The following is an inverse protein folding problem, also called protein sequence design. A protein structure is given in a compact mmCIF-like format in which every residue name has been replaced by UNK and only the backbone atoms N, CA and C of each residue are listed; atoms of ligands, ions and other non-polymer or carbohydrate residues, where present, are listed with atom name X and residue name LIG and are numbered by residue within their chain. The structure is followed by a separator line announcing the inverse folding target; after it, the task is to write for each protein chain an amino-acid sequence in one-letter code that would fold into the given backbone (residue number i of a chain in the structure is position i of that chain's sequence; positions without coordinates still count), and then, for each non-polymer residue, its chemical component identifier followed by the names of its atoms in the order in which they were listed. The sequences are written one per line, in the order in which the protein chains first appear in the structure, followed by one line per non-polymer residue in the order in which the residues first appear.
data_IF_055434288317
#
_entry.id   IF_055434288317
#
_cell.length_a   1.000
_cell.length_b   1.000
_cell.length_c   1.000
_cell.angle_alpha   90.00
_cell.angle_beta   90.00
_cell.angle_gamma   90.00
#
_symmetry.space_group_name_H-M   'P 1'
#
loop_
_entity.id
_entity.type
_entity.pdbx_description
1 polymer ?
#
# COMPACT_ATOMS: atom_id res chain seq x y z
N UNK A 1 -8.83 24.05 1.88
CA UNK A 1 -9.50 23.34 2.83
C UNK A 1 -10.39 23.65 3.54
N UNK A 2 -11.49 23.25 3.92
CA UNK A 2 -12.24 24.40 5.15
C UNK A 2 -11.70 24.51 6.28
N UNK A 3 -11.83 25.25 7.24
CA UNK A 3 -11.86 25.14 8.84
C UNK A 3 -11.73 24.28 9.57
N UNK A 4 -12.30 23.03 9.26
CA UNK A 4 -11.85 21.78 10.17
C UNK A 4 -10.86 21.31 9.02
N UNK A 5 -10.03 21.14 8.46
CA UNK A 5 -8.99 20.15 7.80
C UNK A 5 -7.69 20.22 8.90
N UNK A 6 -6.72 19.50 8.67
CA UNK A 6 -5.40 19.12 9.29
C UNK A 6 -4.66 20.25 8.82
N UNK A 7 -4.24 20.62 10.59
CA UNK A 7 -3.44 21.72 10.78
C UNK A 7 -2.11 21.36 10.50
N UNK A 8 -1.67 20.18 9.92
CA UNK A 8 -0.35 19.79 9.65
C UNK A 8 -0.38 19.91 7.70
N UNK A 9 -1.40 19.48 7.50
CA UNK A 9 -1.43 19.75 5.89
C UNK A 9 -0.86 20.86 5.42
N UNK A 10 0.27 20.78 4.19
CA UNK A 10 1.23 21.77 3.62
C UNK A 10 0.38 23.22 3.16
N UNK A 11 0.65 24.34 3.32
CA UNK A 11 0.11 25.49 2.87
C UNK A 11 -0.39 25.37 1.12
N UNK A 12 0.78 24.63 0.73
CA UNK A 12 0.55 24.77 -0.73
C UNK A 12 -0.89 24.17 -1.40
N UNK A 13 -0.69 23.01 -0.49
CA UNK A 13 -2.07 21.55 -0.88
C UNK A 13 -3.51 22.30 -0.02
N UNK A 14 -3.20 23.30 0.69
CA UNK A 14 -4.31 24.18 1.52
C UNK A 14 -4.46 25.10 0.38
N UNK A 15 -4.28 25.47 -0.72
CA UNK A 15 -4.16 26.97 -1.27
C UNK A 15 -4.24 26.31 -2.74
N UNK A 16 -4.37 25.25 -2.93
CA UNK A 16 -4.07 24.50 -4.52
C UNK A 16 -5.27 25.11 -5.29
N UNK A 17 -5.15 25.97 -6.36
CA UNK A 17 -6.61 26.56 -6.71
C UNK A 17 -6.98 25.04 -7.80
N UNK A 18 -6.74 24.58 -8.38
CA UNK A 18 -7.50 23.04 -8.81
C UNK A 18 -6.24 22.20 -9.30
N UNK A 19 -6.73 20.82 -9.71
CA UNK A 19 -5.77 19.90 -9.60
C UNK A 19 -6.10 18.94 -11.18
N UNK A 20 -4.79 18.22 -11.72
CA UNK A 20 -5.09 17.72 -12.84
C UNK A 20 -4.48 16.68 -12.31
N UNK A 21 -5.28 15.35 -13.49
CA UNK A 21 -5.09 13.75 -13.26
C UNK A 21 -4.80 13.47 -14.56
N UNK A 22 -3.62 12.96 -14.92
CA UNK A 22 -3.11 12.69 -16.15
C UNK A 22 -2.13 11.40 -16.03
N UNK A 23 -1.69 10.96 -17.25
CA UNK A 23 -1.06 9.45 -17.49
C UNK A 23 0.60 9.83 -18.37
N UNK A 24 1.69 9.06 -17.64
CA UNK A 24 2.25 8.44 -18.28
C UNK A 24 2.55 7.83 -19.31
N UNK A 25 2.81 8.07 -20.72
CA UNK A 25 2.16 7.52 -21.66
C UNK A 25 2.66 5.70 -21.50
N UNK A 26 2.10 4.62 -22.50
CA UNK A 26 2.06 3.47 -22.37
C UNK A 26 3.28 3.06 -23.20
N UNK A 27 4.67 2.87 -22.34
CA UNK A 27 6.05 2.52 -23.35
C UNK A 27 5.88 1.43 -23.08
N UNK A 28 5.52 0.46 -22.09
CA UNK A 28 5.48 -0.96 -21.63
C UNK A 28 4.74 -1.96 -22.39
N UNK A 29 4.92 -2.94 -23.51
CA UNK A 29 3.99 -3.58 -24.35
C UNK A 29 3.52 -4.19 -23.51
N UNK A 30 3.74 -4.74 -22.32
CA UNK A 30 2.65 -5.50 -21.01
C UNK A 30 1.86 -4.90 -20.51
N UNK A 31 1.88 -3.44 -21.18
CA UNK A 31 0.82 -2.62 -20.14
C UNK A 31 -0.44 -2.79 -20.63
N UNK A 32 -1.61 -3.20 -20.24
CA UNK A 32 -3.11 -2.71 -20.68
C UNK A 32 -3.07 -1.29 -20.83
N UNK A 33 -4.08 -1.56 -21.99
CA UNK A 33 -4.92 -0.51 -22.70
C UNK A 33 -5.38 0.71 -21.16
N UNK A 34 -5.36 2.06 -21.15
CA UNK A 34 -6.07 2.64 -20.60
C UNK A 34 -7.28 2.54 -20.39
N UNK A 35 -7.87 2.34 -19.60
CA UNK A 35 -9.24 1.75 -19.36
C UNK A 35 -10.08 2.75 -20.09
N UNK A 36 -11.00 2.12 -21.05
CA UNK A 36 -12.09 2.81 -22.15
C UNK A 36 -12.89 3.68 -21.61
N UNK A 37 -13.16 3.93 -19.98
CA UNK A 37 -14.15 4.97 -19.39
C UNK A 37 -13.34 6.30 -19.13
N UNK A 38 -12.19 6.19 -19.12
CA UNK A 38 -11.05 7.56 -19.15
C UNK A 38 -9.78 7.25 -20.41
N UNK A 39 -9.94 6.99 -21.51
CA UNK A 39 -8.68 6.47 -22.61
C UNK A 39 -9.02 7.93 -23.32
N UNK A 40 -8.03 8.47 -23.56
CA UNK A 40 -8.22 9.70 -24.48
C UNK A 40 -8.58 9.42 -26.06
N UNK A 41 -9.17 9.65 -26.84
CA UNK A 41 -9.28 9.26 -28.22
C UNK A 41 -8.43 9.23 -28.72
N UNK A 42 -7.62 10.11 -28.88
CA UNK A 42 -5.91 9.60 -29.13
C UNK A 42 -4.82 9.87 -29.00
N UNK A 43 -3.89 9.06 -28.71
CA UNK A 43 -2.85 8.78 -28.26
C UNK A 43 -1.71 9.53 -29.13
N UNK A 44 -1.74 10.92 -29.07
CA UNK A 44 -0.89 11.46 -30.16
C UNK A 44 -0.07 12.32 -29.38
N UNK A 45 0.93 11.78 -28.55
CA UNK A 45 1.42 12.74 -27.83
C UNK A 45 3.51 12.21 -28.17
N UNK A 46 3.78 13.33 -28.00
CA UNK A 46 5.41 12.97 -27.26
C UNK A 46 5.11 12.38 -26.65
N UNK A 47 6.38 11.29 -26.21
CA UNK A 47 6.75 10.37 -24.75
C UNK A 47 6.82 11.70 -23.61
N UNK A 48 7.63 13.39 -23.85
CA UNK A 48 7.21 13.97 -22.88
C UNK A 48 6.26 14.96 -22.86
N UNK A 49 5.28 14.80 -23.02
CA UNK A 49 4.40 15.55 -23.45
C UNK A 49 3.64 15.39 -21.93
N UNK A 50 3.64 14.72 -21.19
CA UNK A 50 2.89 14.32 -19.96
C UNK A 50 3.20 16.19 -18.68
N UNK A 51 4.90 15.80 -18.80
CA UNK A 51 5.44 17.09 -18.53
C UNK A 51 5.62 18.43 -19.03
N UNK A 52 5.41 18.46 -20.58
CA UNK A 52 4.98 19.93 -21.27
C UNK A 52 3.99 20.69 -21.40
N UNK A 53 3.09 19.51 -21.44
CA UNK A 53 1.96 20.41 -21.04
C UNK A 53 1.36 20.81 -20.48
N UNK A 54 1.41 20.05 -18.98
CA UNK A 54 1.24 20.96 -17.92
C UNK A 54 2.10 22.23 -17.59
N UNK A 55 3.70 22.38 -18.02
CA UNK A 55 4.01 22.88 -17.91
C UNK A 55 3.74 24.18 -18.54
N UNK A 56 3.27 24.33 -20.18
CA UNK A 56 2.58 25.02 -21.05
C UNK A 56 1.26 25.58 -20.44
N UNK A 57 0.36 24.67 -19.86
CA UNK A 57 -0.55 25.51 -18.96
C UNK A 57 0.01 26.28 -18.26
N UNK A 58 0.73 25.72 -17.35
CA UNK A 58 1.10 26.75 -16.28
C UNK A 58 1.44 27.91 -16.71
N UNK A 59 2.24 27.88 -17.78
CA UNK A 59 2.94 29.29 -18.11
C UNK A 59 1.40 30.33 -18.60
N UNK A 60 0.58 29.66 -19.05
CA UNK A 60 -0.69 30.38 -19.20
C UNK A 60 -1.80 31.25 -18.73
N UNK A 61 -1.76 29.83 -17.44
CA UNK A 61 -2.83 30.67 -16.68
C UNK A 61 -1.90 31.56 -15.42
N UNK A 62 -0.86 31.49 -15.42
CA UNK A 62 -0.30 31.51 -14.07
C UNK A 62 -0.41 31.75 -12.89
N UNK A 63 -0.81 30.28 -12.68
CA UNK A 63 -1.27 30.03 -11.45
C UNK A 63 -0.62 28.62 -11.00
N UNK A 64 -0.05 27.68 -9.92
CA UNK A 64 -0.07 26.82 -9.07
C UNK A 64 -1.23 25.75 -9.26
N UNK A 65 -0.77 24.49 -9.56
CA UNK A 65 -2.00 23.01 -9.40
C UNK A 65 -1.26 21.90 -9.43
N UNK A 66 -2.31 21.39 -8.75
CA UNK A 66 -1.74 20.20 -8.40
C UNK A 66 -1.85 19.35 -9.30
N UNK A 67 -0.69 18.12 -9.89
CA UNK A 67 -0.84 16.77 -10.63
C UNK A 67 -0.72 15.46 -10.53
N UNK A 68 -1.81 14.75 -10.45
CA UNK A 68 -1.70 13.57 -9.70
C UNK A 68 -1.50 12.77 -11.17
N UNK A 69 -0.46 11.88 -11.16
CA UNK A 69 0.09 11.75 -12.09
C UNK A 69 -0.11 9.82 -11.74
N UNK A 70 -0.41 9.03 -12.96
CA UNK A 70 -0.89 7.63 -13.13
C UNK A 70 0.52 7.00 -14.25
N UNK A 71 0.78 5.80 -14.08
CA UNK A 71 1.84 5.10 -15.14
C UNK A 71 2.95 5.62 -15.33
N UNK A 72 3.15 6.29 -14.28
CA UNK A 72 5.13 6.70 -14.18
C UNK A 72 5.86 5.59 -13.87
N UNK A 73 5.63 4.08 -13.33
CA UNK A 73 6.21 2.71 -13.30
C UNK A 73 6.30 2.47 -14.41
N UNK A 74 7.53 1.13 -14.60
CA UNK A 74 7.29 0.57 -15.47
C UNK A 74 6.42 -1.15 -15.97
N UNK A 75 5.24 -1.20 -14.39
CA UNK A 75 5.15 -2.50 -14.53
C UNK A 75 3.74 -2.02 -14.49
N UNK A 76 2.47 -2.96 -15.70
CA UNK A 76 1.47 -2.50 -16.13
C UNK A 76 0.49 -2.16 -14.78
N UNK A 77 -0.60 -1.50 -15.28
CA UNK A 77 -1.87 -0.74 -13.79
C UNK A 77 -2.35 -1.98 -13.52
N UNK A 78 -3.13 -2.10 -12.05
CA UNK A 78 -3.01 -2.82 -11.35
C UNK A 78 -2.95 -4.35 -11.62
N UNK A 79 -1.33 -4.71 -12.11
CA UNK A 79 -0.53 -5.67 -11.79
C UNK A 79 0.75 -5.56 -11.32
N UNK A 80 1.62 -6.67 -10.82
CA UNK A 80 2.71 -6.98 -10.25
C UNK A 80 3.12 -5.28 -9.12
N UNK A 81 2.07 -5.41 -8.56
CA UNK A 81 1.71 -4.18 -7.38
C UNK A 81 2.26 -5.31 -6.16
N UNK A 82 3.62 -4.34 -5.61
CA UNK A 82 3.58 -3.00 -5.18
C UNK A 82 4.89 -2.68 -5.86
N UNK A 83 5.27 -3.52 -6.71
CA UNK A 83 6.63 -3.41 -7.25
C UNK A 83 7.05 -1.89 -8.18
N UNK A 84 6.28 -1.03 -7.74
CA UNK A 84 6.06 0.27 -8.67
C UNK A 84 8.05 0.97 -9.40
N UNK A 85 8.91 0.47 -9.05
CA UNK A 85 10.39 0.48 -9.49
C UNK A 85 11.61 -0.33 -10.22
N UNK A 86 11.56 -0.24 -11.24
CA UNK A 86 11.91 1.22 -11.58
C UNK A 86 11.17 2.31 -12.55
N UNK A 87 11.46 3.85 -12.51
CA UNK A 87 9.95 4.63 -13.28
C UNK A 87 10.47 4.68 -14.04
N UNK A 88 8.97 4.62 -15.27
CA UNK A 88 9.39 5.06 -16.54
C UNK A 88 10.44 5.82 -16.57
N UNK A 89 11.37 6.62 -17.83
CA UNK A 89 12.22 7.02 -18.31
C UNK A 89 11.69 8.82 -18.71
N UNK A 90 12.24 9.24 -17.85
CA UNK A 90 12.44 10.80 -17.52
C UNK A 90 11.00 10.83 -16.82
N UNK A 91 10.43 10.59 -16.31
CA UNK A 91 9.80 10.80 -14.70
C UNK A 91 10.10 11.42 -13.96
N UNK A 92 11.69 11.10 -13.04
CA UNK A 92 12.17 12.21 -12.44
C UNK A 92 12.49 13.32 -12.74
N UNK A 93 12.82 13.82 -13.83
CA UNK A 93 13.33 15.19 -14.59
C UNK A 93 12.36 15.40 -14.91
N UNK A 94 10.69 15.26 -15.82
CA UNK A 94 9.88 15.64 -15.70
C UNK A 94 8.92 16.11 -13.94
N UNK A 95 9.31 15.45 -12.99
CA UNK A 95 9.00 16.17 -11.29
C UNK A 95 9.76 17.00 -11.24
N UNK A 96 10.91 17.62 -11.70
CA UNK A 96 11.56 17.86 -11.37
C UNK A 96 11.70 19.61 -12.35
N UNK A 97 11.07 19.35 -13.26
CA UNK A 97 10.55 20.64 -13.79
C UNK A 97 9.31 21.01 -13.45
N UNK A 98 8.67 20.55 -13.46
CA UNK A 98 7.21 20.47 -13.01
C UNK A 98 7.25 21.33 -11.57
N UNK A 99 7.97 20.33 -10.51
CA UNK A 99 7.67 21.24 -9.35
C UNK A 99 8.63 22.54 -9.12
N UNK A 100 9.81 23.26 -9.99
CA UNK A 100 10.66 24.01 -10.31
C UNK A 100 9.44 24.98 -10.68
N UNK A 101 8.34 24.70 -11.07
CA UNK A 101 7.66 25.94 -11.53
C UNK A 101 6.14 26.13 -11.23
N UNK A 102 5.91 25.48 -10.25
CA UNK A 102 4.57 25.58 -9.16
C UNK A 102 3.84 24.58 -9.60
N UNK A 103 3.93 23.13 -10.31
CA UNK A 103 3.41 22.22 -10.25
C UNK A 103 3.77 21.04 -9.37
N UNK A 104 2.65 20.74 -8.74
CA UNK A 104 3.64 19.81 -7.20
C UNK A 104 2.68 18.37 -8.04
N UNK A 105 3.98 17.60 -7.85
CA UNK A 105 3.81 16.38 -8.52
C UNK A 105 3.28 15.24 -7.40
N UNK A 106 2.09 14.36 -7.70
CA UNK A 106 1.59 14.07 -7.05
C UNK A 106 1.29 11.97 -7.86
N UNK A 107 2.17 11.22 -7.42
CA UNK A 107 2.23 9.97 -8.57
C UNK A 107 1.31 9.36 -7.59
N UNK A 108 0.33 8.27 -8.32
CA UNK A 108 -0.81 7.03 -7.82
C UNK A 108 0.19 6.19 -7.77
N UNK A 109 0.14 5.53 -6.15
CA UNK A 109 0.04 4.03 -6.17
C UNK A 109 -1.30 3.30 -5.60
N UNK A 110 -1.11 2.22 -5.36
CA UNK A 110 -2.18 1.51 -4.32
C UNK A 110 -1.83 1.15 -3.49
N UNK A 111 -2.53 1.15 -1.90
CA UNK A 111 -1.90 1.27 -0.39
C UNK A 111 -2.40 0.03 -0.05
N UNK A 112 -3.13 -1.10 -0.58
CA UNK A 112 -3.80 -2.08 0.04
C UNK A 112 -3.57 -3.61 -0.43
N UNK A 113 -2.85 -3.51 -1.69
CA UNK A 113 -3.14 -4.92 -2.26
C UNK A 113 -1.50 -5.64 -3.31
N UNK A 114 -1.18 -6.69 -3.18
CA UNK A 114 0.17 -7.48 -3.65
C UNK A 114 -0.32 -8.05 -4.50
N UNK A 115 0.18 -8.44 -5.42
CA UNK A 115 -0.11 -9.20 -6.86
C UNK A 115 0.58 -10.48 -6.36
N UNK A 116 0.08 -11.63 -6.37
CA UNK A 116 0.16 -13.12 -5.92
C UNK A 116 0.99 -14.05 -7.26
N UNK A 117 1.39 -12.64 -8.22
CA UNK A 117 1.99 -13.21 -9.28
C UNK A 117 3.19 -12.14 -9.43
N UNK A 118 3.96 -11.16 -8.61
CA UNK A 118 4.32 -10.59 -8.65
C UNK A 118 5.82 -9.92 -9.11
N UNK A 119 5.61 -10.54 -10.03
CA UNK A 119 6.54 -10.34 -11.40
C UNK A 119 6.65 -10.65 -12.99
N UNK A 120 5.01 -10.21 -13.67
CA UNK A 120 4.69 -10.97 -14.59
C UNK A 120 3.71 -12.14 -14.42
N UNK A 121 4.37 -13.37 -14.71
CA UNK A 121 3.55 -14.74 -14.23
C UNK A 121 4.56 -15.19 -13.07
N UNK A 122 4.94 -14.91 -12.09
CA UNK A 122 6.31 -15.48 -11.59
C UNK A 122 5.59 -15.01 -10.25
N UNK A 123 6.03 -16.06 -9.34
CA UNK A 123 6.07 -15.53 -7.42
C UNK A 123 7.43 -15.15 -7.16
N UNK A 124 7.26 -13.79 -7.29
CA UNK A 124 8.81 -13.07 -6.68
C UNK A 124 8.88 -13.22 -5.62
N UNK A 125 8.29 -12.44 -4.93
CA UNK A 125 8.45 -12.47 -3.44
C UNK A 125 6.84 -12.37 -2.68
N UNK A 126 5.62 -13.03 -3.03
CA UNK A 126 4.27 -12.93 -2.67
C UNK A 126 4.38 -14.23 -1.41
N UNK A 127 4.84 -15.52 -2.12
CA UNK A 127 4.55 -16.80 -0.77
C UNK A 127 5.49 -16.81 -0.13
N UNK A 128 7.19 -15.92 -0.36
CA UNK A 128 8.66 -15.99 0.11
C UNK A 128 8.26 -14.73 1.04
N UNK A 129 7.25 -13.48 0.91
CA UNK A 129 7.80 -12.52 2.10
C UNK A 129 6.28 -11.80 2.34
N UNK A 130 5.67 -11.96 1.06
CA UNK A 130 4.31 -11.00 1.27
C UNK A 130 3.33 -11.66 2.33
N UNK A 131 2.86 -13.03 1.89
CA UNK A 131 2.02 -13.90 1.99
C UNK A 131 1.62 -13.55 3.70
N UNK A 132 2.18 -13.87 4.52
CA UNK A 132 2.45 -13.31 5.90
C UNK A 132 1.64 -12.27 6.59
N UNK A 133 1.83 -11.45 5.64
CA UNK A 133 1.29 -10.02 5.53
C UNK A 133 -0.26 -9.73 5.15
N UNK A 134 -0.67 -10.74 4.61
CA UNK A 134 -1.61 -10.77 3.26
C UNK A 134 -3.27 -11.34 4.31
N UNK A 135 -3.74 -10.49 3.93
CA UNK A 135 -5.47 -10.79 4.61
C UNK A 135 -6.10 -11.62 4.28
N UNK A 136 -6.32 -12.95 5.60
CA UNK A 136 -7.12 -14.53 5.27
C UNK A 136 -8.68 -14.02 5.05
N UNK A 137 -9.60 -14.65 4.94
CA UNK A 137 -11.09 -14.74 5.36
C UNK A 137 -11.01 -16.35 6.32
N UNK A 138 -12.10 -16.03 6.86
CA UNK A 138 -12.64 -16.80 7.96
C UNK A 138 -11.95 -18.35 7.47
N UNK A 139 -12.14 -18.61 6.29
CA UNK A 139 -11.65 -20.19 5.95
C UNK A 139 -10.06 -20.16 5.57
N UNK A 140 -9.49 -19.47 6.04
CA UNK A 140 -7.86 -19.41 5.98
C UNK A 140 -7.55 -18.89 4.81
N UNK A 141 -8.45 -19.06 3.33
CA UNK A 141 -7.86 -18.70 2.30
C UNK A 141 -7.76 -16.80 2.21
N UNK A 142 -6.86 -16.61 1.03
CA UNK A 142 -6.56 -15.54 0.90
C UNK A 142 -7.84 -14.85 0.28
N UNK A 143 -7.66 -13.39 1.02
CA UNK A 143 -8.68 -12.08 0.56
C UNK A 143 -7.54 -11.28 -0.78
N UNK A 144 -8.78 -12.28 -1.90
CA UNK A 144 -7.80 -12.10 -3.09
C UNK A 144 -8.92 -10.76 -3.71
N UNK A 145 -8.33 -9.92 -4.70
CA UNK A 145 -9.14 -8.69 -5.94
C UNK A 145 -8.58 -9.61 -6.91
N UNK A 146 -9.69 -8.91 -8.00
CA UNK A 146 -9.30 -8.94 -9.54
C UNK A 146 -10.15 -7.88 -10.22
N UNK A 147 -9.54 -7.66 -11.14
CA UNK A 147 -9.91 -5.87 -11.94
C UNK A 147 -9.90 -6.57 -13.18
N UNK A 148 -9.79 -5.49 -14.36
CA UNK A 148 -9.56 -5.65 -15.58
C UNK A 148 -8.08 -5.63 -16.07
N UNK A 149 -7.31 -6.07 -15.22
CA UNK A 149 -5.71 -6.49 -15.76
C UNK A 149 -5.24 -8.01 -16.36
N UNK A 150 -4.61 -8.52 -17.10
CA UNK A 150 -3.98 -9.66 -17.03
C UNK A 150 -2.93 -9.97 -16.86
N UNK A 151 -2.82 -11.63 -16.76
CA UNK A 151 -1.26 -11.83 -17.00
C UNK A 151 -0.74 -12.22 -18.42
N UNK A 152 0.11 -12.11 -18.62
CA UNK A 152 1.10 -12.76 -19.58
C UNK A 152 -0.09 -13.83 -20.88
N UNK A 153 -0.24 -14.91 -19.82
CA UNK A 153 -1.35 -16.10 -20.18
C UNK A 153 -2.96 -15.34 -20.85
N UNK A 154 -3.06 -14.30 -20.53
CA UNK A 154 -4.36 -13.84 -20.71
C UNK A 154 -5.59 -13.83 -19.51
N UNK A 155 -5.24 -14.79 -18.53
CA UNK A 155 -5.79 -14.72 -17.34
C UNK A 155 -5.79 -13.37 -16.58
N UNK A 156 -6.86 -13.12 -15.46
CA UNK A 156 -6.51 -11.83 -14.84
C UNK A 156 -6.06 -11.69 -13.65
N UNK A 157 -5.08 -11.09 -13.37
CA UNK A 157 -4.34 -10.69 -12.43
C UNK A 157 -5.18 -11.02 -11.11
N UNK A 158 -4.46 -11.82 -10.02
CA UNK A 158 -4.70 -12.04 -8.59
C UNK A 158 -4.03 -10.91 -7.61
N UNK A 159 -4.93 -10.28 -6.82
CA UNK A 159 -4.19 -9.35 -5.71
C UNK A 159 -4.90 -9.70 -4.16
N UNK A 160 -3.99 -10.39 -3.70
CA UNK A 160 -4.36 -10.33 -2.78
C UNK A 160 -4.07 -9.02 -1.58
N UNK A 161 -5.44 -8.86 -0.92
CA UNK A 161 -5.31 -7.75 0.11
C UNK A 161 -4.44 -8.01 0.90
N UNK A 162 -3.58 -6.73 1.81
CA UNK A 162 -2.68 -6.57 3.09
C UNK A 162 -3.24 -6.13 3.83
N UNK A 163 -2.92 -6.51 5.22
CA UNK A 163 -3.08 -5.93 6.09
C UNK A 163 -2.20 -4.67 6.86
N UNK A 164 -2.97 -3.44 6.70
CA UNK A 164 -2.42 -2.35 7.16
C UNK A 164 -1.35 -2.13 8.39
N UNK A 165 -1.53 -3.22 9.14
CA UNK A 165 -1.01 -3.48 10.42
C UNK A 165 -0.02 -4.47 10.61
N UNK A 166 0.03 -4.89 9.62
CA UNK A 166 1.22 -5.79 8.95
C UNK A 166 2.59 -5.21 8.81
N UNK A 167 3.71 -5.71 9.67
CA UNK A 167 5.22 -5.45 9.36
C UNK A 167 5.44 -5.49 8.22
N UNK A 168 5.64 -6.26 6.93
CA UNK A 168 6.06 -6.51 5.95
C UNK A 168 4.91 -5.74 4.95
N UNK A 169 3.47 -5.04 5.15
CA UNK A 169 2.52 -3.99 4.50
C UNK A 169 3.75 -2.74 4.88
N UNK A 170 3.60 -2.72 5.67
CA UNK A 170 3.89 -0.94 6.38
C UNK A 170 4.97 -1.16 5.96
N UNK A 171 6.12 -1.54 6.02
CA UNK A 171 7.53 -1.74 5.58
C UNK A 171 7.70 -1.34 3.83
N UNK A 172 6.98 -2.19 3.75
CA UNK A 172 6.83 -2.45 1.58
C UNK A 172 6.17 -0.68 1.19
N UNK A 173 5.23 -0.40 2.14
CA UNK A 173 4.51 1.41 1.47
C UNK A 173 5.81 2.43 2.34
N UNK A 174 6.13 2.27 3.15
CA UNK A 174 7.19 3.20 4.14
C UNK A 174 8.51 3.06 2.87
N UNK A 175 8.89 2.36 2.33
CA UNK A 175 10.12 2.21 1.53
C UNK A 175 9.57 2.75 0.13
N UNK A 176 9.01 2.71 -0.33
CA UNK A 176 7.89 2.99 -1.62
C UNK A 176 8.23 4.36 -1.44
N UNK A 177 7.15 4.90 -0.23
CA UNK A 177 6.61 5.99 0.10
C UNK A 177 8.13 7.32 -0.03
N UNK A 178 9.23 6.62 0.71
CA UNK A 178 10.22 7.10 0.92
C UNK A 178 11.48 7.43 0.07
N UNK A 179 11.20 6.54 -1.21
CA UNK A 179 11.87 6.14 -2.06
C UNK A 179 11.39 7.55 -3.25
N UNK A 180 10.30 7.38 -3.60
CA UNK A 180 9.19 8.78 -3.75
C UNK A 180 9.76 10.07 -3.62
N UNK A 181 9.69 10.16 -2.41
CA UNK A 181 10.35 11.21 -1.69
C UNK A 181 11.85 11.64 -2.18
N UNK A 182 12.82 11.04 -1.53
CA UNK A 182 13.86 10.69 -1.56
C UNK A 182 14.60 10.46 -3.38
N UNK A 183 14.14 10.31 -3.77
CA UNK A 183 14.34 9.92 -5.47
C UNK A 183 13.93 10.46 -6.68
N UNK A 184 12.83 11.08 -6.30
CA UNK A 184 11.44 11.35 -7.32
C UNK A 184 11.20 12.88 -7.06
N UNK A 185 11.55 13.27 -5.87
CA UNK A 185 11.44 14.22 -5.54
C UNK A 185 9.71 15.38 -5.29
N UNK A 186 8.93 14.22 -5.56
CA UNK A 186 7.27 14.62 -5.53
C UNK A 186 7.03 15.24 -4.48
N UNK A 187 6.10 16.29 -4.63
CA UNK A 187 5.38 17.22 -3.13
C UNK A 187 4.34 16.07 -2.44
N UNK A 188 3.55 15.41 -3.05
CA UNK A 188 2.64 14.26 -2.58
C UNK A 188 2.61 12.47 -2.97
N UNK A 189 1.92 11.95 -2.73
CA UNK A 189 1.56 10.81 -2.82
C UNK A 189 0.16 10.07 -2.91
N UNK A 190 -0.25 10.19 -4.21
CA UNK A 190 -2.04 9.53 -3.88
C UNK A 190 -2.12 7.93 -3.49
N UNK A 191 -2.53 7.33 -2.47
CA UNK A 191 -2.44 6.10 -1.64
C UNK A 191 -4.08 5.50 -2.15
N UNK A 192 -3.88 4.50 -3.08
CA UNK A 192 -5.33 4.47 -3.46
C UNK A 192 -5.76 3.17 -1.92
N UNK A 193 -7.64 3.27 -2.88
CA UNK A 193 -8.01 2.15 -1.55
C UNK A 193 -8.15 2.29 -0.17
N UNK A 194 -7.27 3.16 0.71
CA UNK A 194 -6.65 3.18 1.73
C UNK A 194 -8.40 3.89 2.59
N UNK A 195 -8.67 5.04 1.68
CA UNK A 195 -10.34 5.36 2.17
C UNK A 195 -11.53 5.28 1.77
N UNK A 196 -11.50 4.46 0.80
CA UNK A 196 -12.36 3.88 -0.58
C UNK A 196 -12.96 2.60 -0.43
N UNK A 197 -12.02 1.60 0.11
CA UNK A 197 -11.86 0.49 0.12
C UNK A 197 -12.09 -0.70 1.46
N UNK A 198 -12.98 -1.05 1.78
CA UNK A 198 -13.32 -1.73 3.28
C UNK A 198 -12.11 -2.62 3.83
N UNK A 199 -12.30 -1.75 5.29
CA UNK A 199 -10.65 -2.29 5.70
C UNK A 199 -10.55 -3.75 6.61
N UNK A 200 -10.07 -4.27 5.55
CA UNK A 200 -10.16 -6.12 6.13
C UNK A 200 -8.86 -5.89 6.86
N UNK A 201 -8.94 -6.35 8.51
CA UNK A 201 -8.32 -6.37 9.12
C UNK A 201 -7.52 -7.87 9.58
N UNK A 202 -8.20 -9.15 8.99
CA UNK A 202 -8.13 -10.36 9.79
C UNK A 202 -6.89 -11.38 9.23
N UNK A 203 -5.95 -10.98 10.21
CA UNK A 203 -4.50 -11.98 9.44
C UNK A 203 -5.31 -13.10 10.91
N UNK A 204 -6.10 -14.44 9.85
CA UNK A 204 -5.61 -15.86 10.47
C UNK A 204 -4.46 -16.19 10.78
N UNK A 205 -2.90 -15.86 10.70
CA UNK A 205 -1.74 -16.46 11.30
C UNK A 205 -2.29 -16.84 12.62
N UNK A 206 -2.75 -17.51 13.25
CA UNK A 206 -2.78 -18.40 14.89
C UNK A 206 -2.50 -16.57 15.67
N UNK A 207 -3.97 -16.30 15.86
CA UNK A 207 -4.52 -15.86 17.27
C UNK A 207 -5.56 -14.99 17.04
N UNK A 208 -6.55 -15.06 17.46
CA UNK A 208 -7.97 -14.79 17.25
C UNK A 208 -8.67 -14.92 16.56
N UNK A 209 -10.21 -15.83 16.26
CA UNK A 209 -11.00 -16.05 15.42
C UNK A 209 -12.19 -15.51 15.98
N UNK A 210 -12.75 -13.48 15.82
CA UNK A 210 -13.78 -12.94 16.56
C UNK A 210 -14.53 -13.19 15.72
N UNK A 211 -15.69 -13.79 15.85
CA UNK A 211 -16.51 -14.35 14.84
C UNK A 211 -18.08 -13.93 16.05
N UNK A 212 -18.41 -12.56 15.46
CA UNK A 212 -19.53 -12.30 16.89
C UNK A 212 -20.71 -12.84 16.06
N UNK A 213 -21.63 -14.00 16.86
CA UNK A 213 -22.99 -14.48 16.72
C UNK A 213 -23.58 -14.60 17.86
N UNK A 214 -24.93 -13.60 17.83
CA UNK A 214 -25.67 -14.02 18.69
C UNK A 214 -25.03 -14.39 20.38
N UNK A 215 -24.37 -13.45 20.84
CA UNK A 215 -24.53 -13.42 22.28
C UNK A 215 -23.32 -14.49 23.03
N UNK A 216 -22.81 -15.50 22.88
CA UNK A 216 -22.09 -15.99 23.43
C UNK A 216 -20.62 -16.05 22.56
N UNK A 217 -19.46 -15.41 23.03
CA UNK A 217 -18.20 -15.48 22.90
C UNK A 217 -17.49 -16.95 23.56
N UNK A 218 -16.93 -17.82 22.49
CA UNK A 218 -16.34 -18.77 22.79
C UNK A 218 -14.91 -18.29 22.34
N UNK A 219 -13.69 -18.25 23.03
CA UNK A 219 -12.81 -18.39 22.36
C UNK A 219 -11.61 -19.77 23.34
N UNK A 220 -11.42 -20.03 21.92
CA UNK A 220 -10.70 -21.56 22.65
C UNK A 220 -8.78 -20.97 22.47
N UNK A 221 -8.08 -21.30 23.79
CA UNK A 221 -6.94 -20.86 24.06
C UNK A 221 -6.35 -22.44 22.64
N UNK A 222 -5.18 -21.67 21.99
CA UNK A 222 -4.41 -22.34 21.15
C UNK A 222 -3.11 -22.56 22.22
N UNK A 223 -2.31 -23.65 22.11
CA UNK A 223 -1.03 -24.09 23.03
C UNK A 223 -0.03 -23.42 22.14
N UNK A 224 0.93 -22.58 22.43
CA UNK A 224 2.24 -22.24 21.79
C UNK A 224 2.91 -23.38 22.23
N UNK A 225 3.32 -24.52 21.28
CA UNK A 225 4.24 -25.48 21.44
C UNK A 225 5.67 -24.61 22.41
N UNK A 226 6.39 -25.50 23.08
CA UNK A 226 7.41 -25.21 23.69
C UNK A 226 7.18 -23.42 24.86
N UNK A 227 6.39 -22.94 24.87
CA UNK A 227 6.48 -21.76 25.98
C UNK A 227 6.23 -22.44 27.14
N UNK A 228 7.20 -22.47 28.15
CA UNK A 228 7.03 -22.69 29.50
C UNK A 228 6.29 -21.67 31.01
N UNK A 229 6.87 -20.73 30.43
CA UNK A 229 6.76 -19.42 31.41
C UNK A 229 6.35 -17.85 30.77
N UNK A 230 5.74 -17.37 31.01
CA UNK A 230 5.56 -15.85 30.75
C UNK A 230 5.97 -14.91 32.05
N UNK A 231 6.97 -13.99 31.88
CA UNK A 231 6.90 -12.82 32.68
C UNK A 231 6.71 -11.13 32.19
N UNK A 232 5.99 -10.38 32.93
CA UNK A 232 5.78 -9.13 32.67
C UNK A 232 5.91 -8.45 33.31
N UNK A 233 7.23 -7.50 33.34
CA UNK A 233 7.75 -6.48 33.59
C UNK A 233 7.30 -5.00 33.25
N UNK A 234 6.68 -4.48 33.77
CA UNK A 234 6.41 -2.86 32.82
C UNK A 234 5.76 -3.37 31.81
N UNK A 235 6.76 -2.29 30.94
CA UNK A 235 5.87 -2.65 29.45
C UNK A 235 6.41 -4.05 28.43
N UNK A 236 7.36 -4.64 29.27
CA UNK A 236 8.13 -5.67 28.32
C UNK A 236 7.35 -6.83 29.00
N UNK A 237 7.49 -7.91 27.72
CA UNK A 237 7.12 -9.37 28.26
C UNK A 237 7.82 -9.98 27.67
N UNK A 238 8.40 -10.75 28.51
CA UNK A 238 9.49 -12.27 28.55
C UNK A 238 8.69 -13.66 28.40
N UNK A 239 9.01 -14.62 27.11
CA UNK A 239 8.52 -15.68 27.21
C UNK A 239 9.82 -16.09 27.28
N UNK A 240 9.47 -17.66 27.93
CA UNK A 240 10.85 -18.36 28.17
C UNK A 240 10.60 -19.56 27.62
N UNK A 241 11.31 -20.70 27.02
CA UNK A 241 11.70 -22.03 26.72
C UNK A 241 12.54 -22.63 27.46
N UNK A 242 12.48 -24.08 27.00
CA UNK A 242 13.65 -24.87 28.37
C UNK A 242 15.00 -24.51 27.44
N UNK A 243 15.19 -23.41 26.80
CA UNK A 243 16.75 -23.32 26.23
C UNK A 243 16.96 -22.02 25.12
N UNK A 244 17.08 -20.58 25.95
CA UNK A 244 17.23 -19.75 25.87
C UNK A 244 16.24 -18.74 25.38
N UNK A 245 16.52 -16.89 25.93
CA UNK A 245 15.18 -15.85 26.04
C UNK A 245 15.43 -15.88 24.41
N UNK A 246 13.62 -15.87 24.25
CA UNK A 246 13.50 -15.88 22.94
C UNK A 246 13.56 -13.95 22.25
N UNK A 247 12.72 -13.60 22.67
CA UNK A 247 12.80 -11.94 21.86
C UNK A 247 12.93 -10.60 22.88
N UNK A 248 13.02 -9.20 22.62
CA UNK A 248 13.15 -8.24 22.91
C UNK A 248 11.85 -7.68 21.98
N UNK A 249 11.36 -6.97 22.52
CA UNK A 249 10.51 -5.54 22.04
C UNK A 249 9.29 -5.60 20.94
N UNK A 250 8.43 -5.47 21.15
CA UNK A 250 7.53 -4.27 20.04
C UNK A 250 5.78 -4.42 19.68
N UNK A 251 5.51 -5.17 20.17
CA UNK A 251 3.43 -5.11 19.76
C UNK A 251 2.58 -6.68 20.93
N UNK A 252 2.86 -5.91 21.41
CA UNK A 252 1.91 -6.51 22.80
C UNK A 252 0.79 -5.78 23.31
N UNK A 253 -0.60 -5.95 22.55
CA UNK A 253 -1.71 -5.18 23.19
C UNK A 253 -2.35 -6.18 23.90
N UNK A 254 -2.26 -5.54 25.23
CA UNK A 254 -3.14 -5.89 26.44
C UNK A 254 -4.22 -5.17 26.76
N UNK A 255 -5.58 -6.23 26.83
CA UNK A 255 -7.06 -5.80 26.63
C UNK A 255 -7.51 -6.55 28.32
N UNK A 256 -7.50 -5.54 29.20
CA UNK A 256 -8.08 -5.86 30.42
C UNK A 256 -9.84 -5.93 30.30
N UNK A 257 -10.46 -6.89 30.90
CA UNK A 257 -11.79 -7.08 31.16
C UNK A 257 -11.48 -7.48 32.66
N UNK A 258 -12.63 -6.65 33.70
CA UNK A 258 -12.71 -7.06 35.12
C UNK A 258 -12.79 -8.44 35.49
N UNK A 259 -13.44 -9.38 35.18
CA UNK A 259 -13.75 -10.63 35.69
C UNK A 259 -12.84 -11.52 34.90
N UNK A 260 -11.69 -11.72 34.30
CA UNK A 260 -10.97 -12.89 33.64
C UNK A 260 -9.53 -12.17 33.40
N UNK A 261 -8.19 -12.63 33.63
CA UNK A 261 -7.27 -12.14 33.46
C UNK A 261 -6.85 -13.20 32.31
N UNK A 262 -6.82 -12.71 30.85
CA UNK A 262 -6.23 -12.92 29.74
C UNK A 262 -5.28 -12.42 29.04
N UNK A 263 -4.52 -12.90 28.99
CA UNK A 263 -3.41 -12.33 28.37
C UNK A 263 -3.02 -12.93 26.71
N UNK A 264 -2.91 -11.89 25.73
CA UNK A 264 -3.06 -12.14 24.03
C UNK A 264 -1.43 -11.56 23.84
N UNK A 265 -0.71 -12.53 23.42
CA UNK A 265 0.76 -12.43 22.90
C UNK A 265 1.01 -12.61 21.30
N UNK A 266 1.13 -11.53 20.72
CA UNK A 266 1.44 -12.08 19.56
C UNK A 266 3.07 -12.13 19.00
N UNK A 267 3.15 -12.81 18.67
CA UNK A 267 4.56 -13.61 18.33
C UNK A 267 4.88 -13.21 16.38
N UNK A 268 5.61 -12.72 16.08
CA UNK A 268 6.17 -12.59 14.66
C UNK A 268 6.57 -13.83 14.53
N UNK A 269 6.87 -14.96 13.74
CA UNK A 269 7.91 -16.03 13.62
C UNK A 269 9.29 -15.26 12.78
N UNK A 270 10.21 -15.62 13.10
CA UNK A 270 10.95 -15.36 12.09
C UNK A 270 11.55 -15.99 10.99
#
# INVERSE_FOLDING_TARGET
MGKEGRVDTPLWMREMPFWIMDWMPNDNPDADPIPISIRPEKEDYSRDSWYKNPFLLRERLGVPFGYHVYNWHWIPFNNDYPHYFPTKEGFAEGVKIMEQNGIHVMPYINGRIWDTKDRRDQDYQFSGKAMQGAVKKESGELSLETYASHEPDGSLVKLATMCPSSYVWKKTIEDIVKKLFSKCNVSAIYIDQVAAAWSNLTMYNFAAVNTFRRGKMEAKLVEINGVQKISINGDNIELYTNEEYLIDNGCVNLEFKPDEMKLFVMIPNK
#
